data_IF_447675460890
#
_entry.id   IF_447675460890
#
_cell.length_a   1.000
_cell.length_b   1.000
_cell.length_c   1.000
_cell.angle_alpha   90.00
_cell.angle_beta   90.00
_cell.angle_gamma   90.00
#
_symmetry.space_group_name_H-M   'P 1'
#
loop_
_entity.id
_entity.type
_entity.pdbx_description
1 polymer ?
#
# COMPACT_ATOMS: atom_id res chain seq x y z
N UNK A 1 10.54 -4.19 -18.12
CA UNK A 1 10.25 -4.77 -16.65
C UNK A 1 8.72 -4.38 -16.05
N UNK A 2 7.46 -4.96 -16.62
CA UNK A 2 6.47 -4.19 -16.25
C UNK A 2 6.07 -4.80 -14.89
N UNK A 3 6.62 -3.40 -14.17
CA UNK A 3 6.37 -3.55 -12.42
C UNK A 3 4.99 -3.81 -11.90
N UNK A 4 5.00 -4.47 -11.00
CA UNK A 4 3.88 -5.14 -10.24
C UNK A 4 3.18 -4.03 -10.22
N UNK A 5 3.00 -2.73 -9.98
CA UNK A 5 1.77 -1.73 -10.01
C UNK A 5 1.30 -1.83 -11.28
N UNK A 6 2.14 -1.77 -12.52
CA UNK A 6 1.36 -1.49 -13.33
C UNK A 6 0.33 -2.86 -13.89
N UNK A 7 0.94 -4.45 -13.30
CA UNK A 7 -0.21 -5.11 -13.44
C UNK A 7 -1.44 -4.63 -13.01
N UNK A 8 -1.29 -4.46 -11.78
CA UNK A 8 -2.19 -4.10 -10.87
C UNK A 8 -3.31 -3.01 -11.42
N UNK A 9 -2.72 -1.91 -11.83
CA UNK A 9 -3.69 -1.16 -12.69
C UNK A 9 -3.94 -1.87 -14.15
N UNK A 10 -3.51 -2.67 -14.95
CA UNK A 10 -4.36 -3.48 -15.78
C UNK A 10 -5.33 -4.09 -15.47
N UNK A 11 -5.26 -5.00 -14.75
CA UNK A 11 -5.70 -6.01 -13.84
C UNK A 11 -7.23 -4.74 -13.44
N UNK A 12 -7.31 -4.01 -12.99
CA UNK A 12 -8.33 -2.78 -12.70
C UNK A 12 -9.34 -2.56 -13.49
N UNK A 13 -8.43 -2.07 -14.69
CA UNK A 13 -8.89 -1.25 -16.42
C UNK A 13 -9.83 -2.56 -16.85
N UNK A 14 -9.57 -3.95 -16.81
CA UNK A 14 -9.72 -4.78 -17.46
C UNK A 14 -11.24 -5.41 -16.57
N UNK A 15 -11.32 -5.14 -15.39
CA UNK A 15 -12.71 -5.06 -14.90
C UNK A 15 -13.75 -3.77 -14.80
N UNK A 16 -12.51 -2.70 -15.15
CA UNK A 16 -13.86 -1.92 -15.66
C UNK A 16 -14.44 -1.91 -17.56
N UNK A 17 -13.80 -2.54 -18.06
CA UNK A 17 -13.98 -2.84 -19.33
C UNK A 17 -15.18 -4.26 -19.02
N UNK A 18 -15.48 -4.61 -18.29
CA UNK A 18 -16.38 -5.91 -17.85
C UNK A 18 -17.64 -4.59 -18.06
N UNK A 19 -17.71 -3.91 -17.39
CA UNK A 19 -19.08 -2.93 -17.41
C UNK A 19 -19.73 -2.22 -18.54
N UNK A 20 -18.80 -1.99 -19.52
CA UNK A 20 -18.87 -1.81 -21.09
C UNK A 20 -18.99 -2.75 -22.06
N UNK A 21 -18.44 -3.82 -21.61
CA UNK A 21 -18.53 -4.96 -23.10
C UNK A 21 -19.40 -6.24 -22.15
N UNK A 22 -20.33 -6.54 -21.74
CA UNK A 22 -21.42 -7.35 -20.96
C UNK A 22 -21.14 -8.57 -21.66
N UNK A 23 -21.29 -8.78 -22.84
CA UNK A 23 -20.83 -9.95 -23.99
C UNK A 23 -19.46 -10.54 -23.84
N UNK A 24 -18.86 -9.88 -23.40
CA UNK A 24 -17.33 -10.43 -23.49
C UNK A 24 -16.54 -10.24 -22.07
N UNK A 25 -17.56 -9.90 -21.38
CA UNK A 25 -17.18 -9.84 -19.63
C UNK A 25 -15.84 -11.00 -18.67
N UNK A 26 -16.53 -12.15 -19.39
CA UNK A 26 -15.89 -13.54 -18.92
C UNK A 26 -13.87 -13.20 -19.82
N UNK A 27 -14.04 -12.86 -20.76
CA UNK A 27 -12.56 -12.51 -21.43
C UNK A 27 -11.86 -11.50 -20.56
N UNK A 28 -12.55 -10.43 -20.28
CA UNK A 28 -12.22 -9.23 -19.22
C UNK A 28 -11.22 -9.65 -18.04
N UNK A 29 -12.59 -10.66 -17.79
CA UNK A 29 -12.30 -10.84 -16.06
C UNK A 29 -11.19 -12.06 -15.84
N UNK A 30 -11.27 -13.35 -17.33
CA UNK A 30 -9.93 -14.02 -17.29
C UNK A 30 -8.54 -13.09 -17.51
N UNK A 31 -8.49 -12.33 -18.65
CA UNK A 31 -7.48 -10.87 -18.25
C UNK A 31 -6.97 -10.53 -16.98
N UNK A 32 -8.06 -10.11 -16.48
CA UNK A 32 -7.85 -9.36 -15.01
C UNK A 32 -7.38 -10.49 -14.32
N UNK A 33 -8.03 -11.26 -14.30
CA UNK A 33 -7.55 -12.95 -12.86
C UNK A 33 -5.56 -12.86 -13.43
N UNK A 34 -5.20 -13.09 -14.71
CA UNK A 34 -3.57 -13.30 -14.67
C UNK A 34 -3.13 -12.14 -14.59
N UNK A 35 -3.39 -10.52 -14.33
CA UNK A 35 -2.65 -10.06 -14.25
C UNK A 35 -2.49 -9.47 -12.90
N UNK A 36 -3.30 -9.89 -11.83
CA UNK A 36 -3.59 -9.76 -10.49
C UNK A 36 -2.16 -10.73 -10.20
N UNK A 37 -2.34 -12.17 -11.04
CA UNK A 37 -1.60 -13.06 -10.23
C UNK A 37 -0.14 -12.64 -10.94
N UNK A 38 0.28 -12.16 -11.89
CA UNK A 38 1.38 -11.82 -12.69
C UNK A 38 1.68 -10.66 -11.37
N UNK A 39 1.43 -10.16 -10.87
CA UNK A 39 1.29 -8.34 -10.07
C UNK A 39 1.84 -9.21 -8.87
N UNK A 40 1.24 -10.22 -7.53
CA UNK A 40 1.37 -11.12 -6.79
C UNK A 40 2.59 -11.71 -7.06
N UNK A 41 3.03 -12.68 -8.05
CA UNK A 41 4.02 -13.10 -8.54
C UNK A 41 5.74 -12.29 -8.22
N UNK A 42 5.30 -11.23 -9.01
CA UNK A 42 6.29 -10.23 -8.91
C UNK A 42 6.57 -9.43 -7.47
N UNK A 43 5.54 -9.36 -6.71
CA UNK A 43 5.56 -8.61 -5.33
C UNK A 43 6.14 -9.08 -4.97
N UNK A 44 6.49 -11.48 -4.74
CA UNK A 44 6.52 -12.26 -3.76
C UNK A 44 7.75 -12.30 -3.95
N UNK A 45 8.57 -12.12 -5.52
CA UNK A 45 9.96 -12.47 -5.87
C UNK A 45 10.81 -10.84 -5.25
N UNK A 46 9.68 -10.15 -5.01
CA UNK A 46 10.44 -8.45 -4.36
C UNK A 46 10.53 -8.63 -3.05
N UNK A 47 9.81 -9.58 -2.26
CA UNK A 47 9.54 -9.75 -0.95
C UNK A 47 11.00 -10.76 -0.31
N UNK A 48 11.18 -11.67 -1.48
CA UNK A 48 12.18 -12.89 -1.28
C UNK A 48 13.31 -12.28 -1.39
N UNK A 49 14.04 -10.90 -2.07
CA UNK A 49 15.11 -10.31 -1.71
C UNK A 49 15.21 -9.87 -0.39
N UNK A 50 15.84 -10.42 0.76
CA UNK A 50 16.29 -9.86 1.68
C UNK A 50 16.81 -8.74 1.84
N UNK A 51 16.99 -7.49 1.88
CA UNK A 51 17.90 -6.48 2.24
C UNK A 51 19.16 -7.13 2.87
N UNK A 52 19.91 -7.65 2.50
CA UNK A 52 21.35 -8.12 2.51
C UNK A 52 21.90 -6.87 2.64
N UNK A 53 21.51 -5.00 3.32
CA UNK A 53 21.93 -3.78 3.06
C UNK A 53 21.31 -3.18 4.08
N UNK A 54 21.99 -3.16 5.37
CA UNK A 54 22.53 -2.18 6.10
C UNK A 54 21.69 -2.76 7.62
N UNK A 55 22.87 -3.89 8.21
CA UNK A 55 22.85 -4.13 9.54
C UNK A 55 24.12 -2.65 10.36
N UNK A 56 23.06 -2.30 11.18
CA UNK A 56 23.45 -1.52 12.84
C UNK A 56 22.50 -1.40 13.27
N UNK A 57 21.26 -2.36 14.48
CA UNK A 57 20.97 -2.22 15.85
C UNK A 57 21.76 -1.04 16.27
N UNK A 58 21.40 -0.07 16.54
CA UNK A 58 21.98 0.98 17.95
C UNK A 58 20.94 1.81 18.04
N UNK A 59 20.21 1.27 19.64
CA UNK A 59 19.93 1.71 20.97
C UNK A 59 17.87 2.12 20.03
N UNK A 60 17.18 1.28 21.29
CA UNK A 60 16.30 2.13 22.11
C UNK A 60 16.94 3.36 23.13
N UNK A 61 16.10 3.74 23.27
CA UNK A 61 16.19 5.07 23.89
C UNK A 61 14.59 6.04 24.13
N UNK A 62 13.88 5.51 25.11
CA UNK A 62 12.52 6.09 25.45
C UNK A 62 13.16 7.35 26.40
N UNK A 63 12.83 8.80 25.72
CA UNK A 63 12.45 9.88 26.18
C UNK A 63 12.44 11.27 25.70
N UNK A 64 11.31 11.64 25.30
CA UNK A 64 11.38 12.96 24.73
C UNK A 64 9.99 13.58 25.85
N UNK A 65 9.78 14.66 26.73
CA UNK A 65 8.65 14.57 27.91
C UNK A 65 7.42 15.90 26.70
N UNK A 66 6.42 15.33 26.68
CA UNK A 66 5.20 16.07 26.41
C UNK A 66 5.69 17.84 26.59
N UNK A 67 5.23 18.64 25.46
CA UNK A 67 5.12 19.77 25.67
C UNK A 67 3.34 20.34 26.68
N UNK A 68 4.07 20.84 27.77
CA UNK A 68 2.92 20.97 28.47
C UNK A 68 1.85 22.54 28.09
N UNK A 69 0.79 22.14 27.04
CA UNK A 69 -0.35 23.37 26.88
C UNK A 69 -0.10 24.04 27.76
N UNK A 70 -0.68 25.42 27.71
CA UNK A 70 -1.31 26.08 29.12
C UNK A 70 -2.74 26.15 28.93
N UNK A 71 -2.95 25.27 29.64
CA UNK A 71 -4.70 25.07 30.09
C UNK A 71 -5.20 26.48 30.81
N UNK A 72 -5.50 27.10 30.09
CA UNK A 72 -6.47 28.48 30.59
C UNK A 72 -7.54 27.93 31.68
N UNK A 73 -7.55 28.43 32.26
CA UNK A 73 -9.14 28.06 33.37
C UNK A 73 -9.21 28.88 35.10
N UNK A 74 -9.78 30.00 35.02
CA UNK A 74 -10.31 30.52 36.14
C UNK A 74 -10.02 31.80 36.74
N UNK A 75 -10.50 33.07 36.47
CA UNK A 75 -12.06 33.42 37.13
C UNK A 75 -11.21 33.63 38.86
N UNK A 76 -11.10 34.66 39.36
CA UNK A 76 -11.92 35.62 40.97
C UNK A 76 -11.41 36.77 40.56
N UNK A 77 -11.98 37.76 40.43
CA UNK A 77 -13.26 37.92 41.38
C UNK A 77 -12.70 38.64 42.69
N UNK A 78 -13.31 39.80 42.21
CA UNK A 78 -13.34 41.03 43.69
C UNK A 78 -12.53 41.14 44.78
#
# INVERSE_FOLDING_TARGET
MENAQQCRAIALLCRQQVSFHPQDSWKWLAQAERWEHLADARLVVRAETPIAANSKPASLAPANPVPANPVGTGSAAA
#
